data_IF_582410100260
#
_entry.id   IF_582410100260
#
_cell.length_a   1.000
_cell.length_b   1.000
_cell.length_c   1.000
_cell.angle_alpha   90.00
_cell.angle_beta   90.00
_cell.angle_gamma   90.00
#
_symmetry.space_group_name_H-M   'P 1'
#
loop_
_entity.id
_entity.type
_entity.pdbx_description
1 polymer ?
#
# COMPACT_ATOMS: atom_id res chain seq x y z
N UNK A 1 -25.69 -0.94 12.47
CA UNK A 1 -25.34 -1.12 14.00
C UNK A 1 -24.61 -2.24 14.45
N UNK A 2 -23.59 -1.72 15.25
CA UNK A 2 -22.59 -2.85 15.74
C UNK A 2 -23.22 -3.94 16.54
N UNK A 3 -23.52 -5.47 16.62
CA UNK A 3 -24.33 -6.04 17.73
C UNK A 3 -23.77 -5.78 19.17
N UNK A 4 -24.51 -6.09 19.82
CA UNK A 4 -24.35 -5.74 21.48
C UNK A 4 -23.09 -6.17 22.09
N UNK A 5 -22.46 -6.47 21.41
CA UNK A 5 -20.77 -7.63 22.01
C UNK A 5 -20.19 -7.65 20.95
N UNK A 6 -19.72 -6.60 20.61
CA UNK A 6 -18.59 -6.43 19.61
C UNK A 6 -17.51 -5.94 20.72
N UNK A 7 -16.44 -6.43 20.31
CA UNK A 7 -14.97 -6.12 20.69
C UNK A 7 -14.29 -5.37 19.49
N UNK A 8 -13.85 -4.22 19.44
CA UNK A 8 -13.22 -3.17 18.77
C UNK A 8 -11.59 -2.99 19.43
N UNK A 9 -10.74 -3.65 18.56
CA UNK A 9 -9.28 -3.46 18.67
C UNK A 9 -8.70 -2.48 18.42
N UNK A 10 -7.83 -1.98 19.01
CA UNK A 10 -6.88 -0.70 18.39
C UNK A 10 -5.50 -0.80 18.72
N UNK A 11 -4.90 -0.62 17.92
CA UNK A 11 -3.44 -0.44 18.27
C UNK A 11 -3.21 1.52 18.88
N UNK A 12 -3.02 1.03 19.90
CA UNK A 12 -2.83 2.51 20.99
C UNK A 12 -1.44 3.01 20.66
N UNK A 13 -0.77 2.82 19.27
CA UNK A 13 0.38 3.70 19.02
C UNK A 13 -0.02 4.43 17.59
N UNK A 14 -1.15 4.32 17.17
CA UNK A 14 -2.14 4.74 15.89
C UNK A 14 -2.92 6.17 16.62
N UNK A 15 -3.22 6.11 17.85
CA UNK A 15 -4.30 6.80 18.32
C UNK A 15 -3.46 8.18 19.11
N UNK A 16 -4.24 9.17 19.16
CA UNK A 16 -3.78 10.28 20.15
C UNK A 16 -4.31 9.99 21.27
N UNK A 17 -3.44 10.12 22.58
CA UNK A 17 -4.14 9.93 23.91
C UNK A 17 -5.27 11.18 24.09
N UNK A 18 -5.55 11.86 23.19
CA UNK A 18 -6.96 12.74 23.28
C UNK A 18 -8.15 12.17 22.62
N UNK A 19 -7.54 11.49 21.51
CA UNK A 19 -8.69 10.53 21.08
C UNK A 19 -9.04 9.59 22.13
N UNK A 20 -8.05 8.27 22.94
CA UNK A 20 -8.15 7.39 23.55
C UNK A 20 -9.13 7.99 24.38
N UNK A 21 -8.67 8.65 25.08
CA UNK A 21 -9.47 9.65 26.34
C UNK A 21 -11.08 10.25 26.03
N UNK A 22 -10.97 10.72 24.80
CA UNK A 22 -12.22 10.41 24.49
C UNK A 22 -13.25 9.13 24.19
N UNK A 23 -12.77 8.30 23.35
CA UNK A 23 -13.41 6.75 23.28
C UNK A 23 -13.71 5.91 24.87
N UNK A 24 -12.75 6.61 25.96
CA UNK A 24 -13.05 5.75 27.33
C UNK A 24 -14.64 6.85 27.95
N UNK A 25 -14.51 7.71 27.54
CA UNK A 25 -15.65 8.89 28.05
C UNK A 25 -17.27 8.08 27.10
N UNK A 26 -17.24 8.03 26.33
CA UNK A 26 -18.20 7.35 25.86
C UNK A 26 -19.06 5.77 26.12
N UNK A 27 -20.26 6.15 26.45
CA UNK A 27 -20.85 4.91 26.97
C UNK A 27 -20.92 4.36 25.15
N UNK A 28 -19.83 3.64 24.94
CA UNK A 28 -19.92 2.38 23.84
C UNK A 28 -20.67 1.27 24.27
N UNK A 29 -21.86 0.91 23.51
CA UNK A 29 -22.10 -0.47 23.79
C UNK A 29 -21.26 -1.64 22.76
N UNK A 30 -19.73 -1.38 22.89
CA UNK A 30 -18.78 -2.39 22.70
C UNK A 30 -17.77 -2.30 23.74
N UNK A 31 -16.70 -3.44 24.24
CA UNK A 31 -15.90 -3.48 24.51
C UNK A 31 -14.54 -3.30 23.54
N UNK A 32 -13.67 -1.96 23.94
CA UNK A 32 -12.73 -1.35 23.75
C UNK A 32 -11.32 -2.04 24.13
N UNK A 33 -10.82 -2.68 23.42
CA UNK A 33 -9.40 -3.00 24.08
C UNK A 33 -8.04 -2.41 22.99
N UNK A 34 -7.16 -1.81 23.93
CA UNK A 34 -6.03 -1.23 23.49
C UNK A 34 -4.88 -2.07 23.48
N UNK A 35 -4.26 -2.46 22.16
CA UNK A 35 -3.20 -2.85 22.33
C UNK A 35 -1.98 -2.32 21.97
N UNK A 36 -0.92 -2.79 22.16
CA UNK A 36 0.52 -2.20 22.27
C UNK A 36 1.16 -3.40 21.62
N UNK A 37 0.90 -3.14 19.99
CA UNK A 37 1.50 -3.88 19.04
C UNK A 37 3.30 -3.43 18.58
N UNK A 38 3.77 -4.78 18.65
CA UNK A 38 5.07 -4.44 17.93
C UNK A 38 5.45 -4.77 16.56
N UNK A 39 4.55 -4.18 15.68
CA UNK A 39 4.90 -4.41 14.08
C UNK A 39 6.06 -4.11 13.67
N UNK A 40 6.84 -4.20 12.78
CA UNK A 40 7.99 -4.03 11.78
C UNK A 40 6.91 -3.01 10.70
N UNK A 41 6.00 -3.52 10.36
CA UNK A 41 4.83 -2.81 9.01
C UNK A 41 3.49 -2.83 9.22
N UNK A 42 2.69 -2.44 8.36
CA UNK A 42 1.32 -2.74 8.28
C UNK A 42 1.00 -4.12 8.15
N UNK A 43 1.69 -4.79 7.21
CA UNK A 43 1.34 -6.05 7.06
C UNK A 43 1.33 -7.02 8.27
N UNK A 44 2.47 -7.10 9.11
CA UNK A 44 2.95 -7.64 10.28
C UNK A 44 2.01 -7.09 11.07
N UNK A 45 1.39 -5.43 11.51
CA UNK A 45 0.51 -5.49 12.10
C UNK A 45 -1.25 -5.83 12.09
N UNK A 46 -0.99 -5.77 10.95
CA UNK A 46 -2.27 -6.32 10.21
C UNK A 46 -2.79 -8.09 11.17
N UNK A 47 -1.54 -8.52 10.80
CA UNK A 47 -1.42 -9.97 11.16
C UNK A 47 -1.96 -10.25 12.55
N UNK A 48 -1.07 -9.55 13.04
CA UNK A 48 -1.27 -9.39 14.61
C UNK A 48 -2.54 -8.86 15.15
N UNK A 49 -3.18 -7.93 14.95
CA UNK A 49 -4.66 -7.51 14.99
C UNK A 49 -5.22 -8.76 14.92
N UNK A 50 -5.37 -9.42 13.45
CA UNK A 50 -6.29 -10.45 13.28
C UNK A 50 -6.25 -11.56 14.46
N UNK A 51 -5.22 -11.56 14.42
CA UNK A 51 -4.42 -13.21 15.71
C UNK A 51 -5.41 -12.97 17.05
N UNK A 52 -5.02 -11.27 17.18
CA UNK A 52 -6.08 -11.09 18.86
C UNK A 52 -7.49 -11.46 18.01
N UNK A 53 -7.92 -10.42 17.44
CA UNK A 53 -9.28 -10.66 16.94
C UNK A 53 -9.96 -12.06 16.98
N UNK A 54 -9.16 -13.10 17.16
CA UNK A 54 -10.26 -14.70 17.29
C UNK A 54 -9.21 -14.90 18.86
N UNK A 55 -8.16 -14.84 19.19
CA UNK A 55 -7.35 -14.87 20.58
C UNK A 55 -8.31 -16.04 21.37
N UNK A 56 -9.91 -15.75 21.76
CA UNK A 56 -11.13 -15.94 22.18
C UNK A 56 -11.70 -17.24 21.86
N UNK A 57 -11.04 -17.71 20.60
CA UNK A 57 -11.47 -19.00 20.19
C UNK A 57 -10.76 -20.06 19.72
N UNK A 58 -9.40 -19.56 19.29
CA UNK A 58 -8.56 -20.20 19.05
C UNK A 58 -7.16 -20.03 19.68
N UNK A 59 -6.27 -20.45 20.37
CA UNK A 59 -5.20 -20.27 21.04
C UNK A 59 -3.93 -19.46 20.38
N UNK A 60 -3.69 -18.20 20.58
CA UNK A 60 -2.17 -17.37 19.81
C UNK A 60 -1.54 -18.16 18.82
N UNK A 61 -0.61 -18.77 19.80
CA UNK A 61 0.02 -19.91 19.12
C UNK A 61 0.11 -20.72 18.21
N UNK A 62 -1.48 -21.00 17.57
CA UNK A 62 -1.81 -22.05 16.54
C UNK A 62 -2.12 -20.58 15.62
N UNK A 63 -2.86 -19.74 16.04
CA UNK A 63 -3.55 -18.63 14.99
C UNK A 63 -1.69 -17.79 14.57
N UNK A 64 -0.93 -18.26 15.09
CA UNK A 64 0.56 -17.61 14.60
C UNK A 64 1.19 -18.33 13.66
N UNK A 65 1.08 -19.51 14.11
CA UNK A 65 1.84 -20.90 13.18
C UNK A 65 0.66 -21.14 11.84
N UNK A 66 -0.52 -20.67 11.82
CA UNK A 66 -1.08 -20.96 10.40
C UNK A 66 -1.00 -19.35 9.61
N UNK A 67 -0.35 -18.16 10.64
CA UNK A 67 -0.01 -17.11 9.76
C UNK A 67 1.38 -17.34 9.17
N UNK A 68 2.45 -18.54 9.37
CA UNK A 68 3.52 -18.52 9.19
C UNK A 68 3.58 -18.60 7.61
N UNK A 69 3.12 -19.77 6.71
CA UNK A 69 2.38 -20.22 5.92
C UNK A 69 1.47 -18.58 4.91
N UNK A 70 0.67 -17.89 5.72
CA UNK A 70 0.42 -16.75 4.87
C UNK A 70 1.04 -15.81 3.67
N UNK A 71 0.52 -16.13 2.74
CA UNK A 71 1.49 -15.36 1.82
C UNK A 71 1.37 -13.69 1.69
N UNK A 72 -0.30 -13.51 2.37
CA UNK A 72 -0.75 -12.04 1.75
C UNK A 72 -2.15 -11.88 1.22
N UNK A 73 -2.52 -11.48 1.05
CA UNK A 73 -3.77 -10.71 0.07
C UNK A 73 -3.19 -10.68 -1.38
N UNK A 74 -4.10 -11.09 -2.28
CA UNK A 74 -3.48 -10.57 -3.25
C UNK A 74 -3.58 -8.50 -3.66
N UNK A 75 -2.78 -8.44 -4.26
CA UNK A 75 -2.79 -6.93 -4.60
C UNK A 75 -2.55 -6.22 -3.17
N UNK A 76 -1.92 -6.56 -2.44
CA UNK A 76 -1.40 -5.72 -0.81
C UNK A 76 0.13 -6.41 -0.74
N UNK A 77 0.93 -5.57 -1.44
CA UNK A 77 2.66 -5.87 -1.49
C UNK A 77 2.42 -6.87 -2.08
N UNK A 78 1.83 -7.11 -3.41
CA UNK A 78 1.98 -8.66 -4.14
C UNK A 78 3.44 -8.21 -4.73
N UNK A 79 4.84 -9.28 -4.49
CA UNK A 79 5.52 -9.37 -5.16
C UNK A 79 4.72 -10.48 -6.12
N UNK A 80 4.83 -9.74 -7.77
CA UNK A 80 4.46 -10.60 -8.81
C UNK A 80 5.74 -11.33 -10.12
N UNK A 81 6.41 -9.92 -9.62
CA UNK A 81 7.55 -10.97 -10.43
C UNK A 81 9.21 -10.27 -9.62
N UNK A 82 10.20 -11.54 -9.47
CA UNK A 82 11.48 -11.09 -8.75
C UNK A 82 12.91 -11.93 -9.03
N UNK A 83 13.29 -11.36 -9.70
CA UNK A 83 14.81 -11.72 -10.04
C UNK A 83 16.35 -11.18 -10.25
N UNK A 84 17.06 -11.41 -10.70
CA UNK A 84 18.33 -10.81 -10.41
C UNK A 84 18.06 -9.16 -10.21
N UNK A 85 17.74 -8.61 -11.90
CA UNK A 85 17.60 -7.52 -12.27
C UNK A 85 16.56 -6.45 -11.52
N UNK A 86 15.06 -6.90 -11.80
CA UNK A 86 13.75 -6.63 -11.17
C UNK A 86 12.83 -7.26 -10.22
N UNK A 87 12.18 -6.40 -9.53
CA UNK A 87 11.16 -6.42 -8.50
C UNK A 87 9.87 -6.04 -8.83
N UNK A 88 8.40 -6.43 -9.01
CA UNK A 88 7.46 -5.96 -9.53
C UNK A 88 6.85 -6.23 -8.01
N UNK A 89 6.04 -4.97 -7.67
CA UNK A 89 4.95 -5.29 -6.90
C UNK A 89 4.17 -4.80 -7.16
N UNK A 90 3.20 -5.38 -7.16
CA UNK A 90 1.57 -4.76 -7.06
C UNK A 90 0.79 -4.93 -5.59
N UNK A 91 0.59 -3.63 -5.34
CA UNK A 91 -0.34 -2.60 -4.27
C UNK A 91 -2.04 -1.79 -4.16
N UNK A 92 -2.53 -2.14 -3.85
CA UNK A 92 -3.68 -1.92 -3.82
C UNK A 92 -4.00 -0.38 -3.14
N UNK A 93 -3.22 0.29 -2.59
CA UNK A 93 -2.70 1.78 -1.85
C UNK A 93 -2.80 2.86 -3.31
N UNK A 94 -4.13 3.65 -2.92
CA UNK A 94 -5.42 4.31 -4.20
C UNK A 94 -5.43 5.66 -3.27
N UNK A 95 -4.55 5.77 -2.21
CA UNK A 95 -4.24 6.92 -1.24
C UNK A 95 -2.83 7.52 -1.25
N UNK A 96 -3.11 8.92 -0.93
CA UNK A 96 -1.31 9.16 -0.16
C UNK A 96 -0.75 8.54 0.63
N UNK A 97 -1.64 8.77 1.73
CA UNK A 97 -0.66 8.07 2.94
C UNK A 97 -0.73 6.40 2.52
N UNK A 98 -1.47 5.36 2.22
CA UNK A 98 -1.05 3.99 1.95
C UNK A 98 0.16 3.96 1.03
N UNK A 99 0.30 4.66 -0.04
CA UNK A 99 1.41 5.08 -1.10
C UNK A 99 2.73 5.36 -0.51
N UNK A 100 2.90 6.08 0.52
CA UNK A 100 4.05 6.89 1.25
C UNK A 100 4.32 5.49 2.21
N UNK A 101 3.14 4.72 2.97
CA UNK A 101 3.69 3.63 3.74
C UNK A 101 4.61 2.74 2.72
N UNK A 102 3.65 2.26 1.89
CA UNK A 102 4.37 1.48 0.66
C UNK A 102 5.99 1.62 0.36
N UNK A 103 5.37 2.75 0.22
CA UNK A 103 7.42 3.22 -0.15
C UNK A 103 8.28 3.34 0.72
N UNK A 104 7.36 3.53 2.03
CA UNK A 104 8.79 3.40 2.83
C UNK A 104 9.37 2.08 2.93
N UNK A 105 8.54 0.55 3.22
CA UNK A 105 8.65 -0.78 3.13
C UNK A 105 9.39 -0.60 2.60
N UNK A 106 9.91 -0.71 1.32
CA UNK A 106 10.36 -1.03 -0.05
C UNK A 106 11.77 0.13 -0.02
N UNK A 107 11.58 1.37 0.20
CA UNK A 107 13.16 1.96 0.79
C UNK A 107 13.80 1.47 1.97
N UNK A 108 14.11 0.64 2.88
CA UNK A 108 14.01 -0.17 3.58
C UNK A 108 15.37 -0.95 3.54
N UNK A 109 14.95 -1.39 1.50
CA UNK A 109 15.61 -2.34 1.12
C UNK A 109 16.43 -1.72 -0.04
N UNK A 110 16.05 -1.01 -0.81
CA UNK A 110 16.31 0.07 -2.40
C UNK A 110 16.22 0.89 -2.32
N UNK A 111 16.92 2.04 -2.65
CA UNK A 111 16.68 3.21 -3.27
C UNK A 111 16.16 3.55 -4.77
N UNK A 112 16.57 2.22 -5.92
CA UNK A 112 16.24 2.26 -7.13
C UNK A 112 14.95 2.18 -7.39
N UNK A 113 13.82 2.53 -7.37
CA UNK A 113 12.35 2.75 -7.38
C UNK A 113 11.78 3.53 -8.44
N UNK A 114 11.12 3.18 -9.14
CA UNK A 114 10.05 3.40 -10.46
C UNK A 114 8.96 3.09 -9.85
N UNK A 115 7.99 4.46 -9.54
CA UNK A 115 6.22 4.27 -9.48
C UNK A 115 5.35 4.79 -10.03
N UNK A 116 4.43 4.03 -10.18
CA UNK A 116 3.75 3.82 -11.07
C UNK A 116 2.59 3.89 -10.08
N UNK A 117 1.48 4.84 -10.34
CA UNK A 117 0.38 5.43 -9.76
C UNK A 117 -1.14 5.27 -10.88
N UNK A 118 -2.32 4.38 -10.51
CA UNK A 118 -3.15 4.44 -11.32
C UNK A 118 -3.85 5.38 -10.87
N UNK A 119 -4.86 6.46 -11.03
CA UNK A 119 -5.62 7.64 -10.12
C UNK A 119 -7.02 7.01 -10.44
N UNK A 120 -7.30 6.02 -10.17
CA UNK A 120 -8.74 5.17 -10.57
C UNK A 120 -9.28 4.96 -9.49
N UNK A 121 -9.69 5.44 -7.61
CA UNK A 121 -10.16 6.01 -7.20
C UNK A 121 -11.21 7.40 -7.57
N UNK A 122 -12.23 7.55 -7.00
CA UNK A 122 -13.22 8.77 -7.09
C UNK A 122 -12.53 10.28 -6.11
N UNK A 123 -11.79 9.86 -5.31
CA UNK A 123 -11.23 10.89 -4.84
C UNK A 123 -9.79 11.18 -5.61
N UNK A 124 -9.13 10.40 -6.00
CA UNK A 124 -7.94 10.84 -6.92
C UNK A 124 -8.64 11.11 -8.22
N UNK A 125 -9.37 10.74 -8.57
CA UNK A 125 -10.05 11.47 -9.73
C UNK A 125 -10.02 12.83 -9.79
N UNK A 126 -10.72 13.35 -8.58
CA UNK A 126 -11.26 14.48 -8.30
C UNK A 126 -10.31 15.62 -7.62
N UNK A 127 -9.01 14.88 -7.77
CA UNK A 127 -8.38 15.74 -7.28
C UNK A 127 -7.80 16.30 -6.04
N UNK A 128 -9.11 15.91 -4.92
CA UNK A 128 -8.33 15.98 -3.92
C UNK A 128 -7.38 15.79 -3.36
N UNK A 129 -6.36 14.95 -3.80
CA UNK A 129 -4.96 14.35 -3.36
C UNK A 129 -3.58 15.17 -4.07
N UNK A 130 -3.89 15.71 -4.86
CA UNK A 130 -3.05 15.78 -6.18
C UNK A 130 -1.62 16.51 -5.35
N UNK A 131 -2.08 18.03 -4.67
CA UNK A 131 -1.09 18.12 -4.03
C UNK A 131 -0.33 17.75 -3.23
N UNK A 132 -0.41 16.33 -2.20
CA UNK A 132 0.51 15.50 -1.80
C UNK A 132 0.69 14.41 -2.69
N UNK A 133 0.62 14.35 -4.04
CA UNK A 133 0.63 13.65 -4.76
C UNK A 133 2.02 14.24 -5.19
N UNK A 134 2.16 15.47 -5.62
CA UNK A 134 2.81 15.74 -6.13
C UNK A 134 4.59 15.73 -4.82
N UNK A 135 4.18 15.61 -4.22
CA UNK A 135 5.04 15.86 -2.38
C UNK A 135 6.07 14.55 -3.07
N UNK A 136 5.23 13.58 -2.82
CA UNK A 136 5.64 12.13 -2.94
C UNK A 136 6.57 11.75 -4.75
N UNK A 137 5.63 12.54 -5.83
CA UNK A 137 6.33 12.14 -7.31
C UNK A 137 7.53 12.51 -7.31
N UNK A 138 8.00 14.17 -6.41
CA UNK A 138 9.22 14.80 -6.58
C UNK A 138 10.31 14.10 -6.31
N UNK A 139 10.01 12.74 -5.57
CA UNK A 139 11.49 11.59 -5.12
C UNK A 139 11.86 10.91 -5.74
N UNK A 140 10.80 10.35 -6.57
CA UNK A 140 10.42 9.18 -7.54
C UNK A 140 10.81 9.33 -8.95
N UNK A 141 11.12 8.27 -9.79
CA UNK A 141 10.60 8.38 -10.83
C UNK A 141 9.26 7.74 -11.54
N UNK A 142 8.63 8.41 -11.49
CA UNK A 142 7.31 8.33 -11.11
C UNK A 142 6.06 8.77 -12.83
N UNK A 143 5.08 7.77 -13.15
CA UNK A 143 4.31 7.31 -14.17
C UNK A 143 3.02 7.28 -13.38
N UNK A 144 1.96 7.75 -13.87
CA UNK A 144 0.69 7.97 -13.97
C UNK A 144 -0.34 7.09 -14.95
N UNK A 145 -1.03 6.46 -14.59
CA UNK A 145 -2.65 6.02 -15.60
C UNK A 145 -3.73 6.66 -14.85
N UNK A 146 -4.31 7.02 -16.08
CA UNK A 146 -5.66 7.52 -16.39
C UNK A 146 -5.33 9.39 -15.17
N UNK A 147 -4.56 9.97 -15.66
CA UNK A 147 -4.60 11.64 -15.39
C UNK A 147 -5.71 11.87 -15.98
N UNK A 148 -6.68 12.86 -15.11
CA UNK A 148 -6.91 14.15 -16.42
C UNK A 148 -6.03 15.26 -16.80
N UNK A 149 -6.76 15.28 -17.86
CA UNK A 149 -5.64 16.82 -18.38
C UNK A 149 -4.85 17.82 -17.45
N UNK A 150 -6.20 17.77 -15.88
CA UNK A 150 -5.49 18.91 -15.66
C UNK A 150 -4.62 18.25 -14.69
N UNK A 151 -4.81 17.29 -14.15
CA UNK A 151 -3.95 16.41 -13.19
C UNK A 151 -2.50 16.23 -13.75
N UNK A 152 -2.36 15.73 -15.13
CA UNK A 152 -1.11 15.83 -16.07
C UNK A 152 -0.33 17.45 -16.18
N UNK A 153 -1.11 18.76 -16.31
CA UNK A 153 -0.43 19.34 -15.77
C UNK A 153 0.00 19.64 -14.84
N UNK A 154 -0.69 19.77 -13.53
CA UNK A 154 -0.25 19.30 -12.14
C UNK A 154 1.28 18.65 -11.67
N UNK A 155 1.08 17.08 -12.31
CA UNK A 155 1.93 16.57 -12.37
C UNK A 155 3.60 16.83 -12.78
N UNK A 156 3.12 17.36 -14.13
CA UNK A 156 4.28 17.52 -15.21
C UNK A 156 5.67 17.45 -15.10
N UNK A 157 5.97 18.57 -13.80
CA UNK A 157 7.70 18.38 -13.04
C UNK A 157 7.75 17.56 -13.02
N UNK A 158 7.07 16.38 -12.20
CA UNK A 158 7.82 15.07 -11.60
C UNK A 158 7.00 13.92 -11.79
N UNK A 159 6.03 13.58 -12.91
CA UNK A 159 5.42 12.18 -12.94
C UNK A 159 4.87 12.78 -14.64
N UNK A 160 4.76 11.36 -15.52
CA UNK A 160 3.93 11.83 -16.78
C UNK A 160 2.59 10.45 -16.56
N UNK A 161 2.15 11.11 -17.73
CA UNK A 161 0.75 9.60 -18.18
C UNK A 161 2.01 8.23 -18.97
N UNK A 162 1.45 7.12 -18.27
CA UNK A 162 2.37 6.07 -18.73
C UNK A 162 2.05 5.23 -20.09
N UNK A 163 3.04 5.31 -21.02
CA UNK A 163 2.64 4.83 -22.51
C UNK A 163 3.92 3.44 -22.97
N UNK A 164 3.50 2.91 -23.96
CA UNK A 164 3.39 1.90 -23.85
C UNK A 164 5.15 2.00 -23.99
N UNK A 165 6.26 3.01 -25.10
CA UNK A 165 7.04 3.28 -25.01
C UNK A 165 8.02 3.58 -23.58
N UNK A 166 7.64 3.93 -22.63
CA UNK A 166 7.72 3.91 -21.51
C UNK A 166 8.43 2.58 -20.82
N UNK A 167 7.43 1.56 -20.95
CA UNK A 167 7.58 0.20 -20.38
C UNK A 167 8.95 -0.36 -21.13
N UNK A 168 9.15 0.13 -22.21
CA UNK A 168 10.77 -0.67 -22.32
C UNK A 168 11.63 0.08 -22.09
N UNK A 169 11.43 0.90 -21.41
CA UNK A 169 12.39 2.27 -20.85
C UNK A 169 12.34 1.81 -19.31
N UNK A 170 11.39 1.71 -18.82
CA UNK A 170 11.44 1.07 -17.19
C UNK A 170 11.61 0.01 -17.00
N UNK A 171 11.71 -1.42 -18.14
CA UNK A 171 11.74 -2.53 -18.23
C UNK A 171 13.42 -2.81 -18.55
N UNK A 172 14.05 -1.77 -19.00
CA UNK A 172 15.74 -1.58 -19.51
C UNK A 172 16.22 -2.13 -17.93
N UNK A 173 17.58 -3.07 -18.13
CA UNK A 173 18.29 -2.99 -16.94
C UNK A 173 19.08 -2.15 -16.39
N UNK A 174 19.55 -2.12 -15.28
CA UNK A 174 20.31 -1.45 -14.64
C UNK A 174 21.82 -1.83 -14.02
N UNK A 175 22.55 -0.83 -13.73
CA UNK A 175 23.90 -1.27 -12.84
C UNK A 175 23.17 -2.36 -11.70
N UNK A 176 22.23 -1.98 -10.67
CA UNK A 176 21.36 -2.38 -9.92
C UNK A 176 19.79 -2.56 -10.15
N UNK A 177 19.37 -3.52 -9.35
CA UNK A 177 18.40 -4.07 -9.11
C UNK A 177 17.02 -2.98 -9.00
N UNK A 178 16.46 -2.51 -9.96
CA UNK A 178 14.84 -1.73 -9.99
C UNK A 178 13.84 -2.84 -9.04
N UNK A 179 13.28 -1.93 -8.40
CA UNK A 179 11.95 -2.21 -7.74
C UNK A 179 11.03 -1.18 -8.65
N UNK A 180 9.48 -1.74 -9.25
CA UNK A 180 8.85 -1.20 -10.23
C UNK A 180 7.26 -1.46 -8.60
N UNK A 181 7.20 -0.71 -8.33
CA UNK A 181 5.71 0.06 -7.62
C UNK A 181 4.28 0.33 -8.53
N UNK A 182 3.77 -0.84 -8.54
CA UNK A 182 2.66 -0.34 -9.15
C UNK A 182 1.58 -0.19 -8.10
N UNK A 183 0.70 0.93 -7.56
CA UNK A 183 -0.25 1.52 -7.00
C UNK A 183 -1.49 1.76 -7.61
N UNK A 184 -2.80 1.18 -7.13
CA UNK A 184 -4.00 1.18 -7.40
C UNK A 184 -4.76 0.63 -7.25
N UNK A 185 -6.68 0.96 -7.61
CA UNK A 185 -7.49 0.19 -7.06
C UNK A 185 -8.24 -0.52 -7.99
N UNK A 186 -7.80 -0.59 -9.32
CA UNK A 186 -8.14 -0.96 -10.75
C UNK A 186 -7.15 -1.98 -11.48
N UNK A 187 -7.73 -2.22 -12.30
CA UNK A 187 -6.08 -3.28 -13.03
C UNK A 187 -5.49 -2.52 -13.97
N UNK A 188 -4.81 -1.34 -13.77
CA UNK A 188 -3.46 -0.48 -14.84
C UNK A 188 -4.08 -0.73 -15.99
N UNK A 189 -5.57 -1.25 -16.93
CA UNK A 189 -5.81 -0.80 -18.14
C UNK A 189 -4.34 -1.81 -18.76
N UNK A 190 -4.03 -2.59 -18.13
CA UNK A 190 -3.75 -3.98 -18.59
C UNK A 190 -1.54 -3.65 -18.99
N UNK A 191 -1.45 -2.69 -18.27
CA UNK A 191 -0.22 -2.03 -18.13
C UNK A 191 0.91 -3.31 -17.34
N UNK A 192 -0.01 -3.72 -16.49
CA UNK A 192 0.86 -4.65 -15.72
C UNK A 192 1.11 -6.13 -16.21
N UNK A 193 0.25 -6.34 -17.77
CA UNK A 193 0.44 -7.04 -18.02
C UNK A 193 1.42 -7.35 -19.07
N UNK A 194 1.87 -5.58 -19.95
CA UNK A 194 2.78 -5.54 -20.62
C UNK A 194 3.91 -5.49 -20.04
N UNK A 195 3.96 -5.14 -18.59
CA UNK A 195 5.42 -5.10 -17.96
C UNK A 195 5.82 -6.34 -17.59
N UNK A 196 5.35 -7.20 -17.14
CA UNK A 196 5.37 -8.97 -16.72
C UNK A 196 6.13 -9.20 -18.61
N UNK A 197 5.24 -9.57 -19.23
CA UNK A 197 5.84 -9.72 -20.71
C UNK A 197 7.19 -9.32 -20.97
N UNK A 198 7.03 -7.66 -20.76
CA UNK A 198 8.60 -7.58 -21.08
C UNK A 198 9.55 -8.04 -19.92
N UNK A 199 9.54 -7.87 -18.51
CA UNK A 199 10.67 -8.65 -17.80
C UNK A 199 11.06 -10.08 -17.80
N UNK A 200 9.90 -10.84 -18.31
CA UNK A 200 10.18 -12.13 -18.92
C UNK A 200 11.34 -12.42 -19.73
N UNK A 201 11.37 -11.50 -21.09
CA UNK A 201 11.97 -11.72 -21.97
C UNK A 201 13.52 -11.42 -21.58
#
# INVERSE_FOLDING_TARGET
>A
TMPLKSKVLINEKKVSKSFRNKLKKEKLKTTLQFLSLNASNIHEENKLLAAHAIEDLISKEKVLNGLKDYTGVKRRFETIFNNKNFKLIDDFAHHPTAIEETIKMIREQTDNLTLIVELGSNSMKRGVHDKRLVDIFKNHETYTINASAEQEKIFSAHAKELTNDDIVKICSKDEEKKTILMCGNRNFHGFQKLILNQLIK
#
